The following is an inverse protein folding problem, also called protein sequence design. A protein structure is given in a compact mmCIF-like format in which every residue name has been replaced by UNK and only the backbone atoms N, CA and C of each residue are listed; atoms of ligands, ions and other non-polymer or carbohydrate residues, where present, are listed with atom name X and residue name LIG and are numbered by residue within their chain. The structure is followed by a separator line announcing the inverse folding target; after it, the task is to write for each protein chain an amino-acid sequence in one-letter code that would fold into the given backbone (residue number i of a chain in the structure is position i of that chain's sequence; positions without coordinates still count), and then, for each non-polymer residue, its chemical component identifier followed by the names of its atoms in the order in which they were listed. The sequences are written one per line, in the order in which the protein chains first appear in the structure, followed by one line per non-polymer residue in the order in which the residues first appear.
data_IF_618273881985
#
_entry.id   IF_618273881985
#
_cell.length_a   1.000
_cell.length_b   1.000
_cell.length_c   1.000
_cell.angle_alpha   90.00
_cell.angle_beta   90.00
_cell.angle_gamma   90.00
#
_symmetry.space_group_name_H-M   'P 1'
#
loop_
_entity.id
_entity.type
_entity.pdbx_description
1 polymer ?
#
# COMPACT_ATOMS: atom_id res chain seq x y z
N UNK A 1 -8.19 9.26 13.39
CA UNK A 1 -7.22 8.54 12.81
C UNK A 1 -6.54 7.29 12.16
N UNK A 2 -6.57 6.75 11.16
CA UNK A 2 -6.64 5.83 10.68
C UNK A 2 -5.86 4.25 11.26
N UNK A 3 -6.13 3.51 11.32
CA UNK A 3 -5.59 2.38 12.21
C UNK A 3 -3.87 1.74 12.05
N UNK A 4 -3.61 2.58 10.26
CA UNK A 4 -2.50 2.29 10.21
C UNK A 4 -1.57 3.43 10.10
N UNK A 5 -1.95 4.79 10.67
CA UNK A 5 -1.59 6.21 10.99
C UNK A 5 -0.29 6.16 11.24
N UNK A 6 1.14 6.47 10.42
CA UNK A 6 2.48 6.38 11.02
C UNK A 6 3.68 5.17 11.16
N UNK A 7 2.84 3.99 10.37
CA UNK A 7 3.03 2.39 9.98
C UNK A 7 3.82 2.80 8.40
N UNK A 8 5.17 2.44 8.43
CA UNK A 8 5.95 2.42 6.95
C UNK A 8 5.80 1.15 6.24
N UNK A 9 5.55 0.66 5.42
CA UNK A 9 5.22 -0.25 4.67
C UNK A 9 5.82 -0.75 3.23
N UNK A 10 5.86 -1.50 2.64
CA UNK A 10 6.60 -2.07 1.54
C UNK A 10 5.77 -2.95 1.10
N UNK A 11 5.06 -2.67 -0.21
CA UNK A 11 4.29 -3.37 -1.56
C UNK A 11 5.45 -3.68 -2.00
N UNK A 12 4.98 -5.35 -2.53
CA UNK A 12 5.98 -5.67 -4.05
C UNK A 12 4.55 -5.96 -4.69
N UNK A 13 4.84 -6.47 -6.10
CA UNK A 13 3.87 -7.45 -6.74
C UNK A 13 2.41 -6.55 -7.70
N UNK A 14 2.72 -4.90 -7.63
CA UNK A 14 2.11 -4.18 -8.07
C UNK A 14 2.18 -4.35 -10.00
N UNK A 15 1.99 -5.00 -10.50
CA UNK A 15 1.39 -4.81 -12.03
C UNK A 15 0.59 -4.25 -12.87
N UNK A 16 -0.84 -3.93 -12.15
CA UNK A 16 -1.45 -2.47 -12.77
C UNK A 16 -2.36 -2.09 -11.61
N UNK A 17 -3.31 -0.72 -11.79
CA UNK A 17 -4.26 -1.08 -10.94
C UNK A 17 -5.80 -2.04 -10.53
N UNK A 18 -5.44 -3.15 -11.40
CA UNK A 18 -6.00 -3.94 -11.38
C UNK A 18 -5.68 -5.34 -10.39
N UNK A 19 -4.37 -5.10 -9.69
CA UNK A 19 -3.67 -6.23 -9.10
C UNK A 19 -4.25 -6.17 -7.40
N UNK A 20 -4.18 -7.10 -6.65
CA UNK A 20 -4.51 -7.37 -5.71
C UNK A 20 -3.64 -6.59 -4.80
N UNK A 21 -2.43 -6.58 -4.51
CA UNK A 21 -1.30 -5.76 -4.27
C UNK A 21 -2.02 -4.09 -4.31
N UNK A 22 -2.39 -3.68 -5.08
CA UNK A 22 -2.86 -2.56 -5.63
C UNK A 22 -4.26 -2.30 -4.91
N UNK A 23 -4.88 -2.73 -4.92
CA UNK A 23 -6.69 -2.98 -3.32
C UNK A 23 -5.48 -2.83 -2.20
N UNK A 24 -4.92 -3.64 -2.10
CA UNK A 24 -4.04 -3.59 -0.52
C UNK A 24 -3.71 -2.53 0.11
N UNK A 25 -2.75 -1.80 -1.17
CA UNK A 25 -1.97 -0.77 -1.17
C UNK A 25 -2.73 0.96 -1.11
N UNK A 26 -4.27 0.23 -1.52
CA UNK A 26 -5.25 1.76 -1.64
C UNK A 26 -5.93 1.31 -0.02
N UNK A 27 -6.08 0.46 0.51
CA UNK A 27 -6.67 0.62 1.59
C UNK A 27 -5.67 0.39 2.83
N UNK A 28 -4.43 0.54 2.76
CA UNK A 28 -3.41 0.77 3.65
C UNK A 28 -3.15 2.57 3.36
N UNK A 29 -2.53 2.93 2.03
CA UNK A 29 -2.91 4.36 2.06
C UNK A 29 -3.76 5.15 2.73
N UNK A 30 -5.54 4.41 2.54
CA UNK A 30 -6.52 5.22 3.51
C UNK A 30 -6.16 5.40 4.66
N UNK A 31 -6.14 4.11 5.53
CA UNK A 31 -5.96 3.88 6.81
C UNK A 31 -4.51 4.41 7.49
N UNK A 32 -3.97 5.42 6.74
CA UNK A 32 -2.58 6.34 7.22
C UNK A 32 -0.93 5.57 6.95
N UNK A 33 -1.09 4.88 6.08
CA UNK A 33 0.37 4.14 6.09
C UNK A 33 1.54 5.22 5.17
N UNK A 34 2.06 5.22 5.41
CA UNK A 34 3.25 5.47 4.24
C UNK A 34 3.82 4.31 3.49
N UNK A 35 3.63 4.18 2.22
CA UNK A 35 4.13 2.92 1.32
C UNK A 35 5.44 3.41 0.63
N UNK A 36 6.05 2.75 0.54
CA UNK A 36 6.88 2.35 -0.85
C UNK A 36 6.79 1.37 -1.61
N UNK A 37 6.85 1.03 -3.01
CA UNK A 37 6.79 -0.20 -3.59
C UNK A 37 7.92 -0.07 -4.43
N UNK A 38 8.47 -1.76 -4.17
CA UNK A 38 9.53 -1.95 -5.34
C UNK A 38 8.98 -2.60 -6.80
N UNK A 39 9.45 -2.09 -7.72
CA UNK A 39 9.38 -3.01 -8.70
C UNK A 39 10.59 -3.71 -9.48
N UNK A 40 10.19 -4.61 -9.72
CA UNK A 40 11.61 -5.07 -10.75
C UNK A 40 12.37 -3.70 -11.37
#
# INVERSE_FOLDING_TARGET
MGFLSGKKALIAGIASNRSIAYGIASAMYREGAELAFSYP
#
